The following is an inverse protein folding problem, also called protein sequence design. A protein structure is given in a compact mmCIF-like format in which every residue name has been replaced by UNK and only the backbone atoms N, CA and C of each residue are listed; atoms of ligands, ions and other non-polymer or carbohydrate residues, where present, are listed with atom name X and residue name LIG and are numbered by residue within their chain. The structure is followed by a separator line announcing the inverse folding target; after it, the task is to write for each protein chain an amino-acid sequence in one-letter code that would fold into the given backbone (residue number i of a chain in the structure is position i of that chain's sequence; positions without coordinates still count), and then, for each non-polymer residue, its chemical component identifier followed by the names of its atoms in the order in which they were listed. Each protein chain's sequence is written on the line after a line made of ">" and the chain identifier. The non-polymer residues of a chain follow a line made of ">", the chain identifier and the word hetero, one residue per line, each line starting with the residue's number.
data_IF_181510522214
#
_entry.id   IF_181510522214
#
_cell.length_a   1.000
_cell.length_b   1.000
_cell.length_c   1.000
_cell.angle_alpha   90.00
_cell.angle_beta   90.00
_cell.angle_gamma   90.00
#
_symmetry.space_group_name_H-M   'P 1'
#
loop_
_entity.id
_entity.type
_entity.pdbx_description
1 polymer ?
#
# COMPACT_ATOMS: atom_id res chain seq x y z
N UNK A 1 25.02 0.36 14.80
CA UNK A 1 24.52 -0.69 15.29
C UNK A 1 23.34 -0.81 14.07
N UNK A 2 23.33 -2.22 13.70
CA UNK A 2 22.65 -2.75 12.43
C UNK A 2 21.16 -2.41 13.05
N UNK A 3 20.26 -1.43 12.47
CA UNK A 3 18.79 -1.76 12.70
C UNK A 3 18.37 -3.14 12.68
N UNK A 4 17.49 -3.62 13.97
CA UNK A 4 16.99 -4.44 13.94
C UNK A 4 16.00 -4.79 13.00
N UNK A 5 16.20 -5.97 12.35
CA UNK A 5 15.21 -6.11 11.51
C UNK A 5 13.70 -6.43 11.52
N UNK A 6 12.58 -5.65 10.93
CA UNK A 6 11.32 -4.95 11.30
C UNK A 6 10.67 -6.45 10.76
N UNK A 7 10.24 -7.13 11.96
CA UNK A 7 9.73 -8.45 11.90
C UNK A 7 8.07 -8.28 10.69
N UNK A 8 7.59 -8.81 9.58
CA UNK A 8 6.27 -8.71 8.88
C UNK A 8 5.82 -9.80 9.13
N UNK A 9 4.84 -10.43 10.32
CA UNK A 9 4.26 -11.91 10.19
C UNK A 9 3.14 -12.41 9.57
N UNK A 10 2.75 -11.17 8.83
CA UNK A 10 1.86 -11.22 8.03
C UNK A 10 1.51 -11.06 6.60
N UNK A 11 3.14 -10.64 6.59
CA UNK A 11 3.50 -10.28 4.73
C UNK A 11 2.92 -8.92 4.20
N UNK A 12 2.88 -7.94 5.29
CA UNK A 12 2.30 -6.91 4.50
C UNK A 12 3.11 -6.02 3.53
N UNK A 13 4.10 -6.40 3.56
CA UNK A 13 5.19 -5.88 2.88
C UNK A 13 5.52 -6.68 1.36
N UNK A 14 6.51 -6.00 0.55
CA UNK A 14 7.03 -6.67 -0.52
C UNK A 14 8.67 -6.16 -0.05
N UNK A 15 8.68 -4.90 0.49
CA UNK A 15 9.90 -4.24 0.71
C UNK A 15 9.68 -3.72 1.58
N UNK A 16 11.12 -3.44 2.93
CA UNK A 16 10.62 -2.81 3.45
C UNK A 16 11.94 -1.82 3.54
N UNK A 17 11.93 -0.72 3.81
CA UNK A 17 13.16 0.27 3.44
C UNK A 17 13.54 0.79 5.36
N UNK A 18 12.42 0.69 5.92
CA UNK A 18 12.88 0.99 7.33
C UNK A 18 12.80 1.83 7.79
N UNK A 19 12.79 2.41 8.84
CA UNK A 19 12.53 4.11 9.74
C UNK A 19 13.69 4.88 9.32
N UNK A 20 13.83 6.17 9.51
CA UNK A 20 14.89 6.84 9.52
C UNK A 20 14.68 7.72 10.74
N UNK A 21 16.00 8.18 11.22
CA UNK A 21 15.96 8.77 12.79
C UNK A 21 15.72 9.96 12.94
N UNK A 22 15.62 10.95 11.32
CA UNK A 22 15.34 11.98 11.06
C UNK A 22 13.87 12.29 10.76
N UNK A 23 12.92 11.07 10.61
CA UNK A 23 11.70 11.73 9.69
C UNK A 23 10.64 11.78 10.64
N UNK A 24 9.72 12.49 10.06
CA UNK A 24 8.51 12.60 11.54
C UNK A 24 7.68 12.07 11.56
N UNK A 25 7.32 10.92 10.45
CA UNK A 25 6.42 9.84 10.33
C UNK A 25 6.55 8.93 9.15
N UNK A 26 7.09 7.58 9.28
CA UNK A 26 6.98 6.78 8.66
C UNK A 26 5.31 5.98 7.90
N UNK A 27 5.35 6.48 6.60
CA UNK A 27 4.39 6.07 5.79
C UNK A 27 4.93 4.62 5.26
N UNK A 28 3.69 3.58 4.76
CA UNK A 28 4.29 2.89 4.08
C UNK A 28 3.58 3.02 2.37
N UNK A 29 3.68 2.41 0.93
CA UNK A 29 3.31 2.86 -0.30
C UNK A 29 2.75 1.61 -0.99
N UNK A 30 1.37 1.49 -1.25
CA UNK A 30 0.71 0.20 -2.20
C UNK A 30 2.13 0.29 -3.21
N UNK A 31 2.36 -1.17 -3.78
CA UNK A 31 3.06 -1.39 -4.67
C UNK A 31 2.94 -1.36 -6.30
N UNK A 32 1.58 -0.44 -6.48
CA UNK A 32 0.75 -0.27 -7.72
C UNK A 32 1.36 1.27 -7.83
N UNK A 33 2.29 1.81 -6.57
CA UNK A 33 2.38 3.94 -6.97
C UNK A 33 4.16 3.59 -7.32
N UNK A 34 4.54 4.35 -8.28
CA UNK A 34 6.12 4.53 -8.03
C UNK A 34 6.86 4.92 -7.24
N UNK A 35 7.62 4.36 -6.76
CA UNK A 35 8.93 4.87 -5.81
C UNK A 35 10.09 4.97 -6.61
N UNK A 36 10.84 6.05 -7.15
CA UNK A 36 11.94 6.34 -7.81
C UNK A 36 13.24 5.15 -7.53
N UNK A 37 14.16 4.56 -8.30
CA UNK A 37 14.48 3.61 -7.92
C UNK A 37 14.43 2.36 -7.44
N UNK A 38 12.86 2.12 -7.16
CA UNK A 38 12.43 0.67 -6.76
C UNK A 38 11.59 -0.11 -7.88
N UNK A 39 11.40 -1.30 -7.42
CA UNK A 39 10.35 -2.31 -8.72
C UNK A 39 9.06 -1.52 -8.27
N UNK A 40 7.75 -1.27 -9.24
CA UNK A 40 6.89 -0.98 -9.16
C UNK A 40 6.41 -2.07 -9.81
N UNK A 41 5.96 -3.46 -8.91
CA UNK A 41 5.10 -4.32 -9.53
C UNK A 41 3.87 -4.98 -10.23
N UNK A 42 3.03 -3.92 -9.04
CA UNK A 42 1.51 -4.06 -8.93
C UNK A 42 1.62 -5.69 -8.67
N UNK A 43 2.50 -6.32 -7.39
CA UNK A 43 2.34 -7.48 -7.39
C UNK A 43 2.37 -8.79 -8.43
N UNK A 44 2.89 -8.25 -9.59
CA UNK A 44 2.96 -9.60 -10.47
C UNK A 44 4.48 -9.58 -10.92
N UNK A 45 4.59 -11.12 -11.45
CA UNK A 45 6.48 -11.34 -11.99
C UNK A 45 6.30 -10.57 -12.90
N UNK A 46 4.81 -10.58 -14.08
CA UNK A 46 5.31 -10.12 -14.85
C UNK A 46 6.33 -8.51 -15.29
N UNK A 47 5.82 -7.86 -14.17
CA UNK A 47 6.66 -6.83 -13.88
C UNK A 47 7.84 -6.33 -12.77
N UNK A 48 8.56 -7.68 -12.22
CA UNK A 48 9.09 -8.17 -11.48
C UNK A 48 10.58 -6.89 -11.93
N UNK A 49 11.06 -6.70 -13.30
CA UNK A 49 11.94 -5.74 -13.74
C UNK A 49 11.35 -4.43 -14.34
N UNK A 50 10.37 -3.73 -13.58
CA UNK A 50 9.68 -2.99 -13.85
C UNK A 50 10.15 -1.72 -12.66
N UNK A 51 11.56 -1.04 -12.47
CA UNK A 51 12.62 0.02 -12.03
C UNK A 51 11.81 1.19 -12.07
N UNK A 52 11.20 1.57 -11.48
CA UNK A 52 10.61 2.96 -11.76
C UNK A 52 11.72 4.44 -11.31
N UNK A 53 11.79 4.93 -12.53
CA UNK A 53 12.33 6.02 -12.92
C UNK A 53 11.98 7.30 -12.14
N UNK A 54 10.92 7.35 -11.82
CA UNK A 54 10.75 8.85 -11.02
C UNK A 54 9.60 8.28 -9.94
N UNK A 55 9.63 9.24 -9.23
CA UNK A 55 8.53 8.85 -8.05
C UNK A 55 7.19 9.56 -8.53
N UNK A 56 5.96 8.67 -8.33
CA UNK A 56 4.66 9.36 -8.11
C UNK A 56 4.84 10.55 -7.83
N UNK A 57 3.52 11.11 -8.08
CA UNK A 57 3.00 12.64 -7.96
C UNK A 57 2.97 12.90 -6.78
N UNK A 58 2.42 12.02 -5.89
CA UNK A 58 1.78 11.37 -4.52
C UNK A 58 3.05 11.44 -3.56
N UNK A 59 3.83 10.62 -3.82
CA UNK A 59 5.51 10.22 -3.37
C UNK A 59 6.31 11.58 -3.05
N UNK A 60 6.01 12.47 -4.17
CA UNK A 60 6.81 13.44 -4.41
C UNK A 60 6.43 14.26 -2.87
N UNK A 61 5.15 14.35 -3.34
CA UNK A 61 4.62 15.52 -1.91
C UNK A 61 4.70 14.93 -0.94
N UNK A 62 4.55 13.87 -0.26
CA UNK A 62 4.69 13.18 0.74
C UNK A 62 6.10 13.30 1.36
N UNK A 63 7.43 13.17 0.49
CA UNK A 63 8.86 13.29 0.77
C UNK A 63 9.09 14.80 1.19
N UNK A 64 8.56 15.64 0.28
CA UNK A 64 8.52 17.17 0.72
C UNK A 64 7.80 17.56 1.83
N UNK A 65 6.66 16.77 2.18
CA UNK A 65 6.17 16.96 3.89
C UNK A 65 7.08 16.50 4.59
N UNK A 66 7.80 15.86 4.65
CA UNK A 66 8.68 15.38 5.50
C UNK A 66 8.69 13.56 6.44
N UNK A 67 7.77 13.11 5.07
CA UNK A 67 7.37 11.55 5.65
C UNK A 67 8.62 11.35 5.35
N UNK A 68 8.56 9.92 5.74
CA UNK A 68 9.79 8.50 5.45
C UNK A 68 8.66 7.63 5.04
N UNK A 69 9.28 7.15 3.65
CA UNK A 69 9.04 6.32 3.02
C UNK A 69 9.49 4.72 3.82
N UNK A 70 8.64 4.18 4.25
CA UNK A 70 8.85 2.77 4.69
C UNK A 70 8.88 1.69 4.34
N UNK A 71 8.28 1.29 3.32
CA UNK A 71 8.42 0.36 2.31
C UNK A 71 7.37 0.51 1.42
N UNK A 72 7.26 -0.87 0.67
CA UNK A 72 6.30 -1.18 -0.89
C UNK A 72 5.32 -2.22 -0.21
N UNK A 73 4.15 -1.79 0.55
CA UNK A 73 3.20 -2.86 0.71
C UNK A 73 2.48 -3.89 -0.46
N UNK A 74 2.39 -4.81 0.04
CA UNK A 74 2.29 -5.92 -0.66
C UNK A 74 0.55 -5.81 -1.05
N UNK A 75 -0.33 -6.44 -2.01
CA UNK A 75 -1.61 -6.22 -2.75
C UNK A 75 -1.83 -6.95 -3.50
N UNK A 76 -3.02 -7.37 -3.61
CA UNK A 76 -3.73 -8.24 -4.30
C UNK A 76 -3.52 -8.36 -5.83
N UNK A 77 -2.78 -8.95 -6.22
CA UNK A 77 -2.33 -9.14 -7.65
C UNK A 77 -3.09 -8.24 -8.74
N UNK A 78 -2.40 -7.33 -9.73
CA UNK A 78 -3.19 -6.21 -10.82
C UNK A 78 -4.62 -5.66 -9.77
N UNK A 79 -3.93 -5.08 -8.77
CA UNK A 79 -5.24 -4.75 -7.88
C UNK A 79 -6.80 -5.39 -8.25
N UNK A 80 -6.68 -6.94 -7.78
CA UNK A 80 -8.06 -7.47 -8.16
C UNK A 80 -8.41 -7.77 -9.67
N UNK A 81 -7.60 -7.25 -10.58
CA UNK A 81 -7.99 -6.95 -11.58
C UNK A 81 -7.29 -8.09 -12.65
N UNK A 82 -7.12 -9.41 -12.00
CA UNK A 82 -6.16 -10.23 -12.77
C UNK A 82 -7.31 -11.08 -13.46
N UNK A 83 -8.12 -11.57 -12.37
CA UNK A 83 -9.09 -12.69 -12.81
C UNK A 83 -10.21 -12.17 -12.47
N UNK A 84 -11.59 -12.68 -12.77
CA UNK A 84 -12.71 -12.98 -11.88
C UNK A 84 -12.47 -14.11 -10.37
N UNK A 85 -11.70 -15.14 -10.96
CA UNK A 85 -11.18 -15.88 -9.84
C UNK A 85 -9.93 -15.10 -8.74
N UNK A 86 -10.02 -14.06 -8.47
CA UNK A 86 -8.46 -13.49 -7.89
C UNK A 86 -8.94 -13.52 -6.23
N UNK A 87 -7.62 -13.83 -5.59
CA UNK A 87 -7.76 -13.82 -3.93
C UNK A 87 -7.40 -12.34 -3.77
N UNK A 88 -8.31 -11.97 -2.87
CA UNK A 88 -7.47 -10.78 -2.28
C UNK A 88 -6.23 -11.55 -1.23
N UNK A 89 -5.48 -9.96 -1.45
CA UNK A 89 -4.09 -10.31 -0.38
C UNK A 89 -3.19 -11.34 -1.14
N UNK A 90 -3.31 -11.97 -2.06
CA UNK A 90 -2.41 -12.73 -2.52
C UNK A 90 -1.65 -12.17 -4.00
N UNK A 91 -0.81 -12.28 -4.36
CA UNK A 91 0.17 -11.69 -5.43
C UNK A 91 1.55 -12.84 -6.06
N UNK A 92 1.78 -12.57 -7.14
CA UNK A 92 2.51 -13.80 -7.72
C UNK A 92 3.95 -12.99 -7.02
N UNK A 93 4.01 -12.11 -7.31
CA UNK A 93 5.80 -11.32 -6.77
C UNK A 93 5.63 -11.56 -4.92
N UNK A 94 4.69 -11.00 -4.66
CA UNK A 94 4.85 -10.72 -2.89
C UNK A 94 3.97 -12.35 -2.11
N UNK A 95 3.56 -12.97 -2.68
CA UNK A 95 2.78 -14.31 -1.81
C UNK A 95 1.42 -13.73 -1.46
N UNK A 96 0.77 -14.06 -0.17
CA UNK A 96 -0.54 -13.80 0.51
C UNK A 96 -0.05 -13.16 1.67
N UNK A 97 -0.64 -11.78 1.50
CA UNK A 97 -0.82 -10.98 3.15
C UNK A 97 -2.18 -11.63 3.72
N UNK A 98 -1.67 -12.14 5.07
CA UNK A 98 -2.33 -12.56 6.00
C UNK A 98 -3.80 -11.44 6.54
N UNK A 99 -4.63 -11.71 7.48
CA UNK A 99 -5.17 -10.67 8.47
C UNK A 99 -3.90 -10.70 9.69
N UNK A 100 -4.36 -9.61 10.21
CA UNK A 100 -3.77 -9.59 12.00
C UNK A 100 -4.48 -10.79 12.81
N UNK A 101 -5.73 -11.12 12.35
CA UNK A 101 -6.87 -11.31 13.75
C UNK A 101 -6.41 -13.18 13.55
N UNK A 102 -5.98 -13.79 12.24
CA UNK A 102 -5.54 -15.37 11.78
C UNK A 102 -5.72 -14.94 10.38
N UNK A 103 -5.07 -16.16 10.14
CA UNK A 103 -4.72 -16.77 8.67
C UNK A 103 -6.07 -17.32 8.41
N UNK A 104 -7.51 -17.63 8.89
CA UNK A 104 -8.88 -18.22 8.29
C UNK A 104 -9.39 -16.84 8.31
N UNK A 105 -9.08 -15.88 8.17
CA UNK A 105 -9.81 -14.66 7.79
C UNK A 105 -9.00 -13.87 6.35
N UNK A 106 -10.30 -13.20 5.67
CA UNK A 106 -9.76 -12.42 4.72
C UNK A 106 -9.29 -11.44 4.71
N UNK A 107 -7.99 -10.42 3.79
CA UNK A 107 -7.60 -9.29 4.35
C UNK A 107 -8.24 -8.53 3.99
N UNK A 108 -9.30 -9.09 2.75
CA UNK A 108 -9.49 -7.86 1.95
C UNK A 108 -8.58 -7.53 0.93
N UNK A 109 -9.34 -6.58 0.20
CA UNK A 109 -8.33 -6.24 -1.17
C UNK A 109 -8.76 -4.51 -1.87
N UNK A 110 -7.74 -4.31 -2.84
CA UNK A 110 -6.75 -4.47 -3.01
C UNK A 110 -5.76 -4.33 -2.31
N UNK A 111 -5.64 -3.51 -1.82
CA UNK A 111 -4.85 -2.33 -0.83
C UNK A 111 -4.83 -3.19 0.63
N UNK A 112 -4.75 -4.91 0.52
CA UNK A 112 -4.37 -5.68 1.60
C UNK A 112 -3.25 -5.29 2.46
N UNK A 113 -2.14 -5.17 2.22
CA UNK A 113 -1.07 -5.31 2.84
C UNK A 113 -0.34 -3.52 3.67
N UNK A 114 -1.23 -2.62 2.54
CA UNK A 114 -1.59 -1.40 3.68
C UNK A 114 -2.47 -1.25 4.67
N UNK A 115 -3.54 -1.86 4.61
CA UNK A 115 -4.24 -2.17 5.68
C UNK A 115 -3.85 -2.64 7.13
N UNK A 116 -2.90 -3.74 6.80
CA UNK A 116 -2.63 -5.12 7.43
C UNK A 116 -1.73 -4.34 8.07
N UNK A 117 -0.53 -3.57 7.25
CA UNK A 117 0.35 -2.79 7.80
C UNK A 117 0.44 -2.16 9.16
N UNK A 118 -0.72 -1.23 8.78
CA UNK A 118 -1.46 -0.13 10.06
C UNK A 118 -2.31 -1.34 10.81
N UNK A 119 -2.79 -2.11 10.44
CA UNK A 119 -3.60 -2.70 11.56
C UNK A 119 -2.67 -3.42 12.75
N UNK A 120 -1.53 -3.87 12.25
CA UNK A 120 -0.20 -5.03 12.81
C UNK A 120 0.49 -3.73 13.42
N UNK A 121 0.15 -2.25 13.26
CA UNK A 121 1.17 -1.13 13.95
C UNK A 121 2.42 -1.33 13.46
N UNK A 122 2.91 -1.59 12.64
CA UNK A 122 4.08 -1.62 11.49
C UNK A 122 4.80 -0.22 10.99
N UNK A 123 3.14 0.67 10.55
CA UNK A 123 3.35 1.95 10.14
C UNK A 123 1.93 2.56 10.69
N UNK A 124 2.11 4.14 11.14
CA UNK A 124 0.78 4.95 11.59
C UNK A 124 -0.01 5.35 10.31
N UNK A 125 0.05 5.19 9.09
CA UNK A 125 -0.62 5.48 8.22
C UNK A 125 0.24 4.43 6.86
N UNK A 126 -0.67 4.67 5.64
CA UNK A 126 -0.11 4.08 4.42
C UNK A 126 -1.05 4.48 3.58
N UNK A 127 -0.31 4.69 2.36
CA UNK A 127 -1.47 4.98 1.05
C UNK A 127 -1.62 3.54 -0.04
N UNK A 128 -2.81 3.49 0.22
CA UNK A 128 -3.58 2.04 -0.74
C UNK A 128 -4.33 3.33 -2.38
N UNK A 129 -5.05 2.52 -3.16
CA UNK A 129 -5.72 2.50 -4.57
C UNK A 129 -6.67 1.95 -3.91
N UNK A 130 -7.77 3.03 -5.12
CA UNK A 130 -9.05 2.07 -5.07
C UNK A 130 -9.80 2.59 -6.05
N UNK A 131 -10.26 1.63 -6.92
CA UNK A 131 -11.23 1.65 -7.85
C UNK A 131 -12.71 1.60 -7.75
N UNK A 132 -12.84 0.41 -6.93
CA UNK A 132 -13.89 -0.57 -6.30
C UNK A 132 -13.56 -0.83 -4.98
N UNK A 133 -14.02 -0.21 -3.91
CA UNK A 133 -13.49 -1.04 -2.79
C UNK A 133 -12.18 -1.37 -2.25
N UNK A 134 -11.34 -0.85 -3.58
CA UNK A 134 -9.94 -0.98 -2.96
C UNK A 134 -9.30 -0.88 -1.80
N UNK A 135 -9.90 0.25 -0.88
CA UNK A 135 -9.39 0.96 0.09
C UNK A 135 -10.65 0.62 1.30
N UNK A 136 -11.44 1.01 1.06
CA UNK A 136 -12.88 0.74 1.89
C UNK A 136 -13.21 -0.83 2.55
N UNK A 137 -12.96 -1.37 1.61
CA UNK A 137 -12.87 -3.01 2.31
C UNK A 137 -11.81 -3.45 3.25
N UNK A 138 -10.49 -3.09 2.42
CA UNK A 138 -9.20 -3.72 3.89
C UNK A 138 -9.54 -3.31 5.01
N UNK A 139 -9.82 -1.88 5.03
CA UNK A 139 -9.61 -0.68 5.99
C UNK A 139 -11.08 -1.37 7.09
N UNK A 140 -12.18 -1.92 6.46
CA UNK A 140 -13.24 -2.24 7.15
C UNK A 140 -12.86 -3.71 7.69
N UNK A 141 -12.16 -4.93 7.01
CA UNK A 141 -12.26 -5.56 7.65
C UNK A 141 -11.43 -6.04 9.02
N UNK A 142 -9.94 -4.82 8.38
CA UNK A 142 -8.62 -5.18 9.40
C UNK A 142 -8.70 -3.83 10.43
N UNK A 143 -10.04 -3.31 10.66
CA UNK A 143 -10.27 -2.23 11.61
C UNK A 143 -9.36 -1.30 11.91
N UNK A 144 -9.12 -0.59 10.51
CA UNK A 144 -8.49 0.79 10.27
C UNK A 144 -9.82 1.43 9.78
N UNK A 145 -8.68 3.27 9.62
CA UNK A 145 -9.64 4.25 8.72
C UNK A 145 -8.96 3.91 7.59
N UNK A 146 -10.20 4.12 6.71
CA UNK A 146 -9.49 4.10 5.27
C UNK A 146 -10.67 5.24 4.57
N UNK A 147 -9.76 5.97 3.90
CA UNK A 147 -10.29 6.88 2.92
C UNK A 147 -10.06 6.96 1.35
N UNK A 148 -11.09 7.25 0.67
CA UNK A 148 -11.19 7.22 -0.60
C UNK A 148 -11.54 8.30 -1.14
N UNK A 149 -10.96 9.64 -1.06
CA UNK A 149 -11.00 10.97 -1.79
C UNK A 149 -12.17 10.78 -3.09
N UNK A 150 -12.22 12.12 -3.27
CA UNK A 150 -12.98 12.51 -4.82
C UNK A 150 -11.63 12.03 -6.10
N UNK A 151 -12.54 11.18 -6.83
CA UNK A 151 -11.74 10.88 -8.30
C UNK A 151 -11.01 12.21 -8.46
N UNK A 152 -10.01 12.28 -8.74
CA UNK A 152 -9.38 13.67 -9.19
C UNK A 152 -8.41 14.88 -8.23
N UNK A 153 -9.17 14.52 -6.88
CA UNK A 153 -8.56 15.13 -6.02
C UNK A 153 -6.79 15.35 -5.69
N UNK A 154 -6.29 13.53 -5.95
CA UNK A 154 -5.24 13.31 -5.79
C UNK A 154 -4.53 12.75 -7.36
N UNK A 155 -3.71 13.14 -7.51
CA UNK A 155 -3.07 13.12 -8.98
C UNK A 155 -2.38 11.51 -8.86
N UNK A 156 -2.76 10.79 -10.11
CA UNK A 156 -2.60 9.45 -10.34
C UNK A 156 -1.08 9.07 -11.41
N UNK A 157 -0.62 10.11 -11.59
CA UNK A 157 0.20 10.50 -12.03
C UNK A 157 1.46 9.36 -11.23
N UNK A 158 2.22 8.14 -11.72
CA UNK A 158 3.08 7.20 -11.33
C UNK A 158 2.22 5.96 -10.44
N UNK A 159 1.20 5.95 -10.71
CA UNK A 159 0.55 4.66 -10.36
C UNK A 159 -0.13 3.62 -11.68
N UNK A 160 -0.27 2.45 -11.65
CA UNK A 160 -0.62 1.58 -12.67
C UNK A 160 -2.18 2.05 -12.29
N UNK A 161 -3.12 2.15 -13.63
CA UNK A 161 -4.23 2.33 -13.44
C UNK A 161 -5.49 0.98 -13.46
N UNK A 162 -6.02 1.01 -13.05
CA UNK A 162 -7.42 0.30 -13.54
C UNK A 162 -8.28 0.96 -14.66
N UNK A 163 -9.08 2.12 -13.91
CA UNK A 163 -10.25 2.54 -14.94
C UNK A 163 -9.84 4.11 -14.24
N UNK A 164 -9.68 5.31 -15.21
CA UNK A 164 -9.28 6.45 -15.20
C UNK A 164 -10.14 6.87 -14.66
N UNK A 165 -11.85 6.62 -14.92
CA UNK A 165 -12.80 7.73 -14.29
C UNK A 165 -13.03 6.76 -12.86
N UNK A 166 -12.41 5.92 -12.19
CA UNK A 166 -13.10 5.83 -11.22
C UNK A 166 -11.47 5.77 -10.16
N UNK A 167 -10.43 5.82 -10.55
CA UNK A 167 -9.15 5.33 -9.77
C UNK A 167 -8.85 6.43 -8.99
N UNK A 168 -8.49 6.42 -7.84
CA UNK A 168 -7.53 7.33 -7.05
C UNK A 168 -6.60 6.54 -5.84
N UNK A 169 -5.95 7.63 -5.34
CA UNK A 169 -4.96 7.05 -3.81
C UNK A 169 -5.91 7.47 -3.24
N UNK A 170 -5.79 7.09 -2.15
CA UNK A 170 -6.03 7.44 -0.29
C UNK A 170 -5.23 6.81 0.45
N UNK A 171 -5.25 7.38 1.96
CA UNK A 171 -4.84 6.86 2.81
C UNK A 171 -5.50 5.80 4.15
N UNK A 172 -4.62 5.04 4.14
CA UNK A 172 -5.28 3.98 5.38
C UNK A 172 -4.34 4.72 6.82
N UNK A 173 -5.32 4.60 8.08
CA UNK A 173 -4.28 4.99 8.77
C UNK A 173 -5.18 4.26 10.20
N UNK A 174 -4.45 4.42 11.37
CA UNK A 174 -5.21 4.23 12.63
C UNK A 174 -5.64 5.17 13.17
N UNK A 175 -6.17 5.69 12.73
CA UNK A 175 -7.64 7.17 12.98
C UNK A 175 -7.58 8.26 12.14
N UNK A 176 -9.02 8.64 12.43
CA UNK A 176 -8.93 9.83 11.19
C UNK A 176 -8.29 10.87 11.29
N UNK A 177 -7.33 11.23 12.35
CA UNK A 177 -6.64 12.54 12.54
C UNK A 177 -5.05 12.37 11.54
N UNK A 178 -5.10 10.73 11.80
CA UNK A 178 -3.51 10.69 10.58
C UNK A 178 -3.58 10.38 9.22
N UNK A 179 -4.93 9.87 8.98
CA UNK A 179 -5.99 9.89 7.46
C UNK A 179 -5.94 11.31 7.44
N UNK A 180 -6.58 12.23 7.99
CA UNK A 180 -6.62 13.90 7.75
C UNK A 180 -5.63 14.91 7.71
N UNK A 181 -4.60 13.75 8.29
CA UNK A 181 -2.88 14.89 8.04
C UNK A 181 -2.35 15.23 6.79
#
# INVERSE_FOLDING_TARGET
>A
MAAAAVEDPNNAFIEIYGSKETAALDIAIKDNIDIAGTVTSAGSLALAENVALKDAFLVKKLRAAGFNIFGKTNLSEWANFRSTKSVSGWSSYGGQTSHVLGDNLNPCGSSSGSAVAVAAGLVEVAIGTETNGSISCPASVNGVVGMKPTVGLISRSGVIPIAASQDTAGALGSSVKIVAR
#
